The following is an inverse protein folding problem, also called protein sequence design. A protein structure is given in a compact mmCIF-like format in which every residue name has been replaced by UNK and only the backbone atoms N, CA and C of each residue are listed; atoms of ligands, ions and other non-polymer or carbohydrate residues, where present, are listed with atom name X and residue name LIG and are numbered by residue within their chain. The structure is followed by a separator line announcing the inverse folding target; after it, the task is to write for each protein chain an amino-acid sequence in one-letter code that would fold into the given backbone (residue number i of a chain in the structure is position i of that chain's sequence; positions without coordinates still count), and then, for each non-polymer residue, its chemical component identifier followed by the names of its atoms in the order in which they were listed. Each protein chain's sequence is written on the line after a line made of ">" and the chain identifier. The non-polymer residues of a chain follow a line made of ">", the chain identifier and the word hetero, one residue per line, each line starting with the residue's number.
data_IF_674534298978
#
_entry.id   IF_674534298978
#
_cell.length_a   1.000
_cell.length_b   1.000
_cell.length_c   1.000
_cell.angle_alpha   90.00
_cell.angle_beta   90.00
_cell.angle_gamma   90.00
#
_symmetry.space_group_name_H-M   'P 1'
#
loop_
_entity.id
_entity.type
_entity.pdbx_description
1 polymer ?
#
# COMPACT_ATOMS: atom_id res chain seq x y z
N UNK A 1 16.33 -23.03 -36.19
CA UNK A 1 16.31 -22.14 -34.67
C UNK A 1 16.44 -23.10 -33.63
N UNK A 2 18.19 -23.73 -32.98
CA UNK A 2 18.73 -24.24 -32.47
C UNK A 2 18.10 -24.23 -30.92
N UNK A 3 17.45 -24.84 -30.13
CA UNK A 3 17.02 -24.37 -28.78
C UNK A 3 18.16 -24.49 -27.85
N UNK A 4 18.63 -23.74 -27.10
CA UNK A 4 19.01 -22.55 -26.71
C UNK A 4 19.81 -23.67 -25.33
N UNK A 5 21.01 -23.98 -25.34
CA UNK A 5 21.56 -24.92 -24.72
C UNK A 5 20.90 -24.75 -23.30
N UNK A 6 20.64 -25.91 -22.20
CA UNK A 6 20.87 -25.81 -20.65
C UNK A 6 21.95 -24.71 -19.92
N UNK A 7 21.90 -24.35 -18.81
CA UNK A 7 23.33 -23.57 -18.24
C UNK A 7 23.50 -24.78 -17.53
N UNK A 8 24.74 -24.97 -17.90
CA UNK A 8 25.66 -26.01 -16.68
C UNK A 8 26.69 -25.75 -16.58
N UNK A 9 27.16 -26.05 -15.28
CA UNK A 9 28.63 -25.91 -14.16
C UNK A 9 29.29 -27.50 -14.06
N UNK A 10 30.21 -27.52 -14.50
CA UNK A 10 30.91 -28.60 -14.45
C UNK A 10 32.33 -28.91 -14.28
N UNK A 11 32.86 -29.87 -13.19
CA UNK A 11 34.40 -29.28 -12.73
C UNK A 11 35.41 -30.23 -13.49
N UNK A 12 36.25 -29.22 -14.10
CA UNK A 12 37.23 -30.10 -14.51
C UNK A 12 38.76 -29.86 -13.59
N UNK A 13 39.13 -31.48 -13.38
CA UNK A 13 40.24 -31.42 -12.73
C UNK A 13 41.13 -31.43 -13.39
N UNK A 14 41.89 -31.07 -13.44
CA UNK A 14 43.05 -30.73 -14.10
C UNK A 14 44.57 -31.05 -13.01
N UNK A 15 45.05 -32.10 -12.71
CA UNK A 15 46.77 -32.47 -12.04
C UNK A 15 46.58 -32.03 -10.50
N UNK A 16 46.22 -30.38 -10.48
CA UNK A 16 46.45 -29.89 -9.74
C UNK A 16 45.71 -28.69 -9.11
N UNK A 17 44.65 -28.39 -9.80
CA UNK A 17 43.63 -27.00 -9.79
C UNK A 17 42.27 -27.70 -10.43
N UNK A 18 41.25 -27.29 -9.95
CA UNK A 18 40.01 -27.29 -10.42
C UNK A 18 39.14 -26.50 -10.81
N UNK A 19 39.11 -26.33 -12.42
CA UNK A 19 38.34 -25.47 -12.97
C UNK A 19 37.23 -25.96 -12.93
N UNK A 20 36.29 -24.56 -12.64
CA UNK A 20 34.78 -24.46 -13.02
C UNK A 20 34.59 -24.29 -14.39
N UNK A 21 33.77 -25.28 -15.42
CA UNK A 21 33.73 -24.62 -16.64
C UNK A 21 32.36 -24.54 -16.67
N UNK A 22 32.24 -23.01 -17.39
CA UNK A 22 30.16 -22.49 -17.37
C UNK A 22 29.88 -22.45 -18.93
N UNK A 23 29.16 -23.70 -19.14
CA UNK A 23 29.02 -23.69 -20.60
C UNK A 23 27.43 -23.84 -20.14
N UNK A 24 26.48 -23.16 -21.76
CA UNK A 24 24.78 -22.61 -22.16
C UNK A 24 24.42 -21.53 -22.27
N UNK A 25 23.53 -21.36 -22.43
CA UNK A 25 22.69 -20.19 -22.09
C UNK A 25 22.18 -19.60 -20.80
N UNK A 26 22.81 -18.95 -20.45
CA UNK A 26 22.57 -17.75 -18.95
C UNK A 26 21.42 -16.67 -18.96
N UNK A 27 20.68 -17.40 -19.24
CA UNK A 27 19.27 -16.05 -19.58
C UNK A 27 18.21 -16.59 -18.75
N UNK A 28 17.88 -15.19 -17.92
CA UNK A 28 16.60 -15.13 -16.93
C UNK A 28 15.44 -16.83 -17.08
N UNK A 29 15.27 -16.84 -17.98
CA UNK A 29 14.36 -17.79 -18.55
C UNK A 29 15.00 -19.29 -18.12
N UNK A 30 16.12 -19.16 -18.38
CA UNK A 30 16.53 -21.07 -17.92
C UNK A 30 17.58 -21.03 -16.77
N UNK A 31 17.25 -19.59 -16.11
CA UNK A 31 17.93 -20.06 -14.24
C UNK A 31 17.32 -20.46 -13.54
N UNK A 32 16.24 -20.67 -13.62
CA UNK A 32 14.99 -21.48 -12.92
C UNK A 32 15.21 -22.96 -12.74
N UNK A 33 16.01 -23.49 -13.48
CA UNK A 33 16.35 -24.87 -13.62
C UNK A 33 17.73 -25.04 -12.74
N UNK A 34 18.51 -23.85 -12.41
CA UNK A 34 19.51 -24.12 -11.69
C UNK A 34 19.78 -24.89 -10.53
N UNK A 35 20.82 -25.74 -10.04
CA UNK A 35 21.03 -26.35 -8.87
C UNK A 35 21.62 -25.65 -7.77
N UNK A 36 20.60 -25.68 -6.51
CA UNK A 36 20.82 -24.57 -5.66
C UNK A 36 22.31 -24.37 -5.05
N UNK A 37 23.53 -24.80 -5.24
CA UNK A 37 24.74 -25.21 -4.56
C UNK A 37 25.61 -25.92 -5.41
N UNK A 38 26.39 -25.55 -5.81
CA UNK A 38 27.74 -25.94 -6.98
C UNK A 38 29.09 -26.23 -5.81
N UNK A 39 29.09 -27.63 -4.86
CA UNK A 39 29.87 -27.66 -3.83
C UNK A 39 31.05 -27.81 -4.78
N UNK A 40 32.41 -27.31 -4.51
CA UNK A 40 33.35 -27.94 -4.86
C UNK A 40 34.48 -27.57 -4.32
N UNK A 41 35.37 -28.70 -3.61
CA UNK A 41 36.38 -28.90 -2.82
C UNK A 41 37.17 -27.56 -2.51
N UNK A 42 37.97 -27.93 -1.13
CA UNK A 42 38.82 -26.89 -0.87
C UNK A 42 39.60 -25.60 -1.41
N UNK A 43 39.37 -25.75 -2.39
CA UNK A 43 40.67 -24.56 -3.40
C UNK A 43 40.67 -23.41 -2.74
N UNK A 44 41.48 -22.97 -2.66
CA UNK A 44 40.85 -21.09 -2.11
C UNK A 44 40.66 -20.13 -2.69
N UNK A 45 40.62 -20.73 -4.28
CA UNK A 45 40.76 -19.60 -5.63
C UNK A 45 40.40 -20.78 -6.72
N UNK A 46 38.93 -21.00 -7.18
CA UNK A 46 38.77 -21.44 -8.36
C UNK A 46 38.99 -21.27 -9.48
N UNK A 47 39.93 -21.25 -11.21
CA UNK A 47 39.65 -20.72 -11.92
C UNK A 47 38.21 -20.92 -12.58
N UNK A 48 37.85 -19.97 -13.36
CA UNK A 48 36.45 -19.83 -14.05
C UNK A 48 36.77 -19.80 -15.28
N UNK A 49 36.49 -21.10 -16.24
CA UNK A 49 36.51 -20.98 -17.84
C UNK A 49 34.97 -20.61 -18.29
N UNK A 50 34.85 -19.52 -18.98
CA UNK A 50 33.80 -19.43 -19.90
C UNK A 50 33.96 -19.47 -21.09
N UNK A 51 34.88 -20.30 -22.30
CA UNK A 51 34.94 -20.19 -22.92
C UNK A 51 33.35 -20.83 -24.16
N UNK A 52 33.25 -21.53 -23.29
CA UNK A 52 31.94 -22.07 -23.71
C UNK A 52 30.59 -21.94 -23.65
N UNK A 53 30.81 -20.77 -22.72
CA UNK A 53 29.68 -19.80 -22.56
C UNK A 53 28.40 -19.23 -23.86
N UNK A 54 27.62 -19.71 -23.61
CA UNK A 54 26.46 -18.77 -24.86
C UNK A 54 25.69 -17.62 -24.55
N UNK A 55 24.54 -17.32 -24.65
CA UNK A 55 23.65 -16.61 -24.75
C UNK A 55 23.98 -15.78 -23.02
N UNK A 56 24.42 -14.61 -22.58
CA UNK A 56 24.02 -14.47 -20.96
C UNK A 56 23.32 -13.02 -21.52
N UNK A 57 22.45 -12.61 -20.07
CA UNK A 57 21.95 -11.26 -19.97
C UNK A 57 22.39 -11.34 -18.03
N UNK A 58 21.91 -9.79 -17.52
CA UNK A 58 22.44 -9.30 -16.51
C UNK A 58 22.06 -9.99 -15.29
N UNK A 59 20.87 -10.93 -15.32
CA UNK A 59 20.97 -11.81 -14.54
C UNK A 59 21.61 -13.17 -14.19
N UNK A 60 22.07 -13.19 -15.69
CA UNK A 60 22.45 -14.59 -15.69
C UNK A 60 24.29 -14.81 -14.99
N UNK A 61 24.75 -13.08 -15.58
CA UNK A 61 25.92 -12.57 -15.16
C UNK A 61 25.95 -12.63 -13.68
N UNK A 62 25.27 -11.86 -12.64
CA UNK A 62 25.30 -12.24 -11.74
C UNK A 62 24.71 -13.37 -11.30
N UNK A 63 24.44 -14.35 -11.40
CA UNK A 63 24.02 -15.64 -10.86
C UNK A 63 25.46 -16.49 -10.76
N UNK A 64 26.63 -16.66 -12.23
CA UNK A 64 27.89 -16.68 -12.26
C UNK A 64 28.55 -16.32 -11.48
N UNK A 65 28.59 -14.50 -10.62
CA UNK A 65 29.17 -13.73 -10.28
C UNK A 65 28.94 -14.05 -8.63
N UNK A 66 28.11 -14.41 -8.18
CA UNK A 66 26.99 -15.03 -6.73
C UNK A 66 27.84 -16.42 -6.67
N UNK A 67 27.78 -17.56 -7.60
CA UNK A 67 27.91 -18.76 -7.30
C UNK A 67 29.34 -18.97 -7.02
N UNK A 68 30.04 -18.40 -7.60
CA UNK A 68 31.72 -18.64 -7.44
C UNK A 68 32.08 -17.55 -6.35
N UNK A 69 31.51 -17.19 -5.82
CA UNK A 69 32.63 -16.19 -4.57
C UNK A 69 33.64 -15.30 -5.07
N UNK A 70 33.27 -13.72 -5.31
CA UNK A 70 34.15 -12.68 -6.04
C UNK A 70 35.50 -13.11 -6.04
N UNK A 71 36.20 -13.99 -5.87
CA UNK A 71 37.79 -14.39 -5.80
C UNK A 71 38.05 -14.74 -6.79
N UNK A 72 37.50 -15.42 -7.74
CA UNK A 72 37.58 -16.19 -8.84
C UNK A 72 38.29 -15.71 -9.78
N UNK A 73 39.32 -16.15 -10.34
CA UNK A 73 40.15 -15.63 -11.90
C UNK A 73 38.75 -15.84 -13.07
N UNK A 74 38.02 -15.07 -13.88
CA UNK A 74 37.61 -15.51 -14.99
C UNK A 74 37.86 -15.93 -16.17
N UNK A 75 38.55 -16.59 -16.82
CA UNK A 75 39.40 -16.83 -17.95
C UNK A 75 38.04 -17.07 -18.96
N UNK A 76 39.05 -17.02 -20.43
CA UNK A 76 37.52 -17.21 -21.53
C UNK A 76 36.76 -16.43 -21.89
N UNK A 77 36.55 -15.28 -21.08
CA UNK A 77 35.32 -14.92 -21.47
C UNK A 77 35.84 -14.01 -22.24
N UNK A 78 34.45 -13.78 -23.25
CA UNK A 78 34.57 -12.83 -25.12
C UNK A 78 34.56 -11.63 -25.08
N UNK A 79 34.97 -10.79 -25.36
CA UNK A 79 34.97 -9.56 -25.19
C UNK A 79 34.02 -8.52 -25.24
N UNK A 80 32.90 -9.01 -25.98
CA UNK A 80 31.90 -8.32 -25.48
C UNK A 80 31.33 -8.64 -24.22
N UNK A 81 31.57 -9.88 -23.80
CA UNK A 81 30.82 -10.12 -22.46
C UNK A 81 31.55 -9.30 -21.00
N UNK A 82 32.92 -8.94 -21.32
CA UNK A 82 33.90 -8.53 -20.42
C UNK A 82 33.28 -6.98 -20.12
N UNK A 83 32.84 -6.62 -20.73
CA UNK A 83 32.38 -5.44 -19.95
C UNK A 83 30.37 -5.43 -19.32
N UNK A 84 29.71 -6.38 -19.91
CA UNK A 84 28.76 -6.97 -18.99
C UNK A 84 29.26 -7.56 -17.61
N UNK A 85 29.98 -8.30 -17.06
CA UNK A 85 30.50 -8.73 -16.39
C UNK A 85 31.08 -7.38 -15.32
N UNK A 86 31.85 -6.26 -15.63
CA UNK A 86 32.44 -5.60 -15.28
C UNK A 86 31.52 -4.28 -15.03
N UNK A 87 30.43 -4.33 -15.70
CA UNK A 87 29.28 -3.66 -14.97
C UNK A 87 28.40 -3.75 -14.05
N UNK A 88 27.86 -5.59 -14.13
CA UNK A 88 27.06 -6.18 -12.72
C UNK A 88 27.59 -6.22 -11.77
N UNK A 89 29.42 -6.60 -11.79
CA UNK A 89 30.30 -6.50 -10.77
C UNK A 89 30.48 -5.01 -9.94
N UNK A 90 29.97 -3.94 -10.67
CA UNK A 90 30.50 -2.87 -10.30
C UNK A 90 29.06 -2.30 -9.22
N UNK A 91 28.47 -2.71 -10.11
CA UNK A 91 26.94 -2.29 -9.48
C UNK A 91 26.59 -3.18 -7.77
N UNK A 92 27.08 -4.74 -8.24
CA UNK A 92 26.93 -4.88 -7.09
C UNK A 92 28.03 -5.36 -5.76
N UNK A 93 28.87 -4.40 -6.15
CA UNK A 93 30.13 -4.14 -5.01
C UNK A 93 29.51 -2.48 -4.35
N UNK A 94 28.26 -2.15 -5.03
CA UNK A 94 27.43 -1.19 -4.46
C UNK A 94 26.50 -1.89 -3.51
N UNK A 95 25.98 -2.55 -3.42
CA UNK A 95 25.37 -3.40 -2.44
C UNK A 95 25.75 -4.12 -1.36
N UNK A 96 27.16 -5.14 -1.50
CA UNK A 96 27.81 -5.51 -0.43
C UNK A 96 28.48 -4.71 0.74
N UNK A 97 28.54 -3.47 -0.07
CA UNK A 97 28.85 -2.33 1.26
C UNK A 97 27.62 -2.41 2.22
N UNK A 98 26.57 -3.10 2.06
CA UNK A 98 25.65 -3.30 2.74
C UNK A 98 25.75 -4.34 3.51
N UNK A 99 26.93 -4.73 3.72
CA UNK A 99 27.02 -5.86 5.33
C UNK A 99 26.52 -5.37 6.38
N UNK A 100 25.45 -5.32 6.99
CA UNK A 100 24.54 -4.72 8.03
C UNK A 100 25.14 -4.59 9.85
N UNK A 101 26.30 -3.35 8.76
CA UNK A 101 27.13 -2.72 10.09
C UNK A 101 26.40 -2.77 10.80
N UNK A 102 26.45 -3.34 11.93
CA UNK A 102 25.91 -2.89 13.56
C UNK A 102 25.62 -1.63 13.65
N UNK A 103 25.17 -0.92 13.11
CA UNK A 103 25.29 0.48 13.51
C UNK A 103 24.86 0.71 14.78
N UNK A 104 25.33 2.03 15.46
CA UNK A 104 25.28 1.77 17.26
C UNK A 104 24.03 2.80 16.86
N UNK A 105 23.40 1.98 18.28
CA UNK A 105 22.15 2.43 18.50
C UNK A 105 21.79 4.07 18.28
N UNK A 106 23.03 4.87 18.38
CA UNK A 106 22.45 6.38 18.01
C UNK A 106 22.59 6.79 16.66
N UNK A 107 23.02 5.76 15.50
CA UNK A 107 23.14 6.13 14.00
C UNK A 107 21.86 5.51 13.38
N UNK A 108 21.37 4.77 14.28
CA UNK A 108 19.92 4.03 13.95
C UNK A 108 18.81 5.00 14.69
N UNK A 109 18.90 5.59 15.22
CA UNK A 109 17.90 6.30 16.01
C UNK A 109 18.04 7.75 15.01
N UNK A 110 19.45 8.21 14.98
CA UNK A 110 19.49 9.14 13.74
C UNK A 110 18.89 9.31 12.59
N UNK A 111 19.17 7.56 11.97
CA UNK A 111 18.69 7.32 10.79
C UNK A 111 16.90 7.32 10.51
N UNK A 112 16.10 7.20 11.61
CA UNK A 112 15.05 7.02 12.02
C UNK A 112 14.66 8.65 11.89
N UNK A 113 14.54 9.27 13.01
CA UNK A 113 14.70 10.73 12.74
C UNK A 113 14.77 11.73 11.43
N UNK A 114 16.03 11.10 10.91
CA UNK A 114 15.91 12.02 9.71
C UNK A 114 15.05 11.42 8.21
N UNK A 115 14.58 9.77 8.41
CA UNK A 115 13.60 9.96 7.62
C UNK A 115 12.24 10.36 8.23
N UNK A 116 12.04 10.44 9.40
CA UNK A 116 10.74 11.00 9.56
C UNK A 116 10.78 12.30 9.53
N UNK A 117 11.75 12.99 9.40
CA UNK A 117 12.05 14.51 9.24
C UNK A 117 11.52 14.54 7.75
N UNK A 118 12.09 13.68 6.56
CA UNK A 118 12.11 13.55 5.53
C UNK A 118 10.87 13.64 4.86
N UNK A 119 9.89 12.57 5.91
CA UNK A 119 8.92 12.24 5.58
C UNK A 119 7.91 13.16 5.57
N UNK A 120 8.11 13.94 6.93
CA UNK A 120 7.27 15.29 7.17
C UNK A 120 7.22 16.27 6.57
N UNK A 121 8.48 16.43 5.98
CA UNK A 121 8.68 17.59 4.79
C UNK A 121 7.72 17.40 4.07
N UNK A 122 8.00 15.98 2.72
CA UNK A 122 7.60 15.33 2.15
C UNK A 122 5.78 15.92 1.60
N UNK A 123 4.74 15.29 3.10
CA UNK A 123 3.83 15.42 3.16
C UNK A 123 3.51 17.29 3.19
N UNK A 124 3.61 17.42 3.96
CA UNK A 124 4.18 19.42 4.24
C UNK A 124 4.13 19.76 3.07
N UNK A 125 5.08 19.42 2.09
CA UNK A 125 4.48 19.84 0.80
C UNK A 125 3.69 19.31 -0.57
N UNK A 126 3.34 18.23 -0.21
CA UNK A 126 2.18 17.74 -0.97
C UNK A 126 0.67 18.66 -0.61
N UNK A 127 0.65 18.71 1.17
CA UNK A 127 -0.50 19.10 1.57
C UNK A 127 -0.39 20.89 0.98
N UNK A 128 0.71 21.33 1.33
CA UNK A 128 0.66 22.77 0.73
C UNK A 128 0.63 23.09 -1.01
N UNK A 129 0.69 21.90 -1.51
CA UNK A 129 0.43 21.55 -3.43
C UNK A 129 -1.41 21.24 -3.15
N UNK A 130 -1.45 20.18 -2.20
CA UNK A 130 -3.23 20.23 -2.21
C UNK A 130 -4.27 21.19 -1.81
N UNK A 131 -3.40 21.85 -1.63
CA UNK A 131 -4.30 23.79 -1.01
C UNK A 131 -4.21 24.52 -1.38
N UNK A 132 -3.20 25.00 -2.37
CA UNK A 132 -3.41 25.42 -3.54
C UNK A 132 -4.07 25.22 -4.88
N UNK A 133 -3.72 23.43 -4.80
CA UNK A 133 -4.97 23.80 -6.38
C UNK A 133 -6.61 23.44 -5.77
N UNK A 134 -6.81 23.50 -4.68
CA UNK A 134 -8.13 23.41 -4.14
C UNK A 134 -8.37 24.72 -4.09
N UNK A 135 -7.68 25.87 -3.48
CA UNK A 135 -8.39 26.90 -3.83
C UNK A 135 -8.48 27.27 -5.05
N UNK A 136 -7.56 27.34 -6.32
CA UNK A 136 -7.60 27.38 -7.69
C UNK A 136 -9.05 26.54 -8.34
N UNK A 137 -9.06 25.36 -8.07
CA UNK A 137 -10.26 24.87 -8.51
C UNK A 137 -11.35 25.37 -7.89
N UNK A 138 -11.43 25.61 -6.91
CA UNK A 138 -13.03 26.90 -6.31
C UNK A 138 -12.91 28.24 -7.11
N UNK A 139 -12.02 28.93 -7.34
CA UNK A 139 -11.41 29.96 -8.32
C UNK A 139 -11.97 29.51 -10.05
N UNK A 140 -11.54 28.71 -10.21
CA UNK A 140 -11.78 28.26 -11.64
C UNK A 140 -12.35 27.28 -11.82
N UNK A 141 -14.15 26.33 -11.93
CA UNK A 141 -14.13 25.23 -10.92
C UNK A 141 -14.34 24.21 -12.72
N UNK A 142 -13.91 25.26 -13.98
CA UNK A 142 -13.93 24.57 -15.14
C UNK A 142 -12.33 23.37 -15.23
N UNK A 143 -11.48 24.04 -14.26
CA UNK A 143 -10.23 22.41 -13.63
C UNK A 143 -11.12 21.39 -13.33
N UNK A 144 -11.96 21.17 -12.85
CA UNK A 144 -12.25 20.13 -12.28
C UNK A 144 -12.98 19.25 -13.07
N UNK A 145 -12.44 17.82 -13.76
CA UNK A 145 -13.16 16.82 -14.57
C UNK A 145 -14.26 16.28 -14.01
N UNK A 146 -15.46 16.70 -14.42
CA UNK A 146 -16.57 16.22 -13.73
C UNK A 146 -16.45 14.38 -14.41
N UNK A 147 -15.89 14.16 -15.27
CA UNK A 147 -16.32 12.71 -15.42
C UNK A 147 -15.05 12.28 -14.50
N UNK A 148 -14.53 12.42 -14.28
CA UNK A 148 -13.33 12.17 -13.27
C UNK A 148 -13.32 12.01 -12.51
N UNK A 149 -14.01 13.11 -11.87
CA UNK A 149 -14.89 12.93 -10.46
C UNK A 149 -16.09 12.29 -10.07
N UNK A 150 -16.94 12.29 -11.34
CA UNK A 150 -18.37 11.43 -11.13
C UNK A 150 -17.36 9.51 -11.01
N UNK A 151 -16.56 9.57 -11.88
CA UNK A 151 -15.86 8.06 -12.00
C UNK A 151 -15.57 7.34 -10.39
N UNK A 152 -14.80 8.48 -9.72
CA UNK A 152 -14.01 8.28 -8.20
C UNK A 152 -15.16 8.31 -7.13
N UNK A 153 -16.26 8.94 -7.33
CA UNK A 153 -17.17 8.76 -6.14
C UNK A 153 -17.91 7.89 -6.78
N UNK A 154 -18.28 6.90 -7.94
CA UNK A 154 -18.77 5.89 -8.15
C UNK A 154 -18.08 4.67 -7.02
N UNK A 155 -16.92 4.70 -7.78
CA UNK A 155 -15.90 3.63 -7.33
C UNK A 155 -15.69 3.85 -5.93
N UNK A 156 -15.21 4.81 -5.67
CA UNK A 156 -15.08 5.34 -3.77
C UNK A 156 -16.35 5.05 -3.14
N UNK A 157 -17.14 5.78 -3.53
CA UNK A 157 -18.76 5.96 -2.54
C UNK A 157 -19.36 4.24 -2.77
N UNK A 158 -20.22 4.77 -4.04
CA UNK A 158 -21.73 3.82 -4.01
C UNK A 158 -20.80 1.99 -4.40
N UNK A 159 -19.96 1.91 -4.64
CA UNK A 159 -19.60 0.17 -4.85
C UNK A 159 -18.82 -0.24 -3.19
N UNK A 160 -18.75 0.92 -1.84
CA UNK A 160 -18.42 0.65 -0.64
C UNK A 160 -19.62 0.76 0.36
N UNK A 161 -20.85 1.34 0.02
CA UNK A 161 -22.00 1.25 0.48
C UNK A 161 -22.62 -0.31 1.36
N UNK A 162 -23.03 -1.16 0.45
CA UNK A 162 -23.30 -2.11 0.98
C UNK A 162 -22.63 -3.16 2.27
N UNK A 163 -21.22 -3.02 1.56
CA UNK A 163 -20.28 -3.13 2.81
C UNK A 163 -20.09 -2.57 3.85
N UNK A 164 -20.44 -1.11 4.13
CA UNK A 164 -20.46 -0.11 5.21
C UNK A 164 -21.15 -0.28 5.78
N UNK A 165 -22.19 -0.26 5.74
CA UNK A 165 -23.71 -0.49 6.12
C UNK A 165 -23.93 -1.16 6.38
N UNK A 166 -23.31 -3.01 6.30
CA UNK A 166 -24.02 -4.03 6.83
C UNK A 166 -22.76 -3.98 7.73
N UNK A 167 -21.30 -3.54 8.03
CA UNK A 167 -20.45 -3.63 8.98
C UNK A 167 -20.69 -2.84 10.22
N UNK A 168 -21.42 -1.58 9.87
CA UNK A 168 -21.95 -0.53 10.96
C UNK A 168 -23.49 -1.20 11.58
N UNK A 169 -24.08 -1.81 10.79
CA UNK A 169 -25.40 -2.50 11.49
C UNK A 169 -25.20 -3.57 12.16
N UNK A 170 -23.63 -4.42 12.28
CA UNK A 170 -23.55 -5.41 13.13
C UNK A 170 -22.84 -4.74 14.36
N UNK A 171 -21.99 -3.63 13.77
CA UNK A 171 -21.02 -2.64 15.16
C UNK A 171 -22.53 -2.39 16.10
N UNK A 172 -23.31 -1.43 15.49
CA UNK A 172 -24.15 -1.47 16.16
C UNK A 172 -24.96 -2.05 17.27
N UNK A 173 -25.93 -3.27 16.49
CA UNK A 173 -26.09 -4.44 16.96
C UNK A 173 -25.05 -5.26 18.62
N UNK A 174 -24.10 -5.54 18.20
CA UNK A 174 -22.64 -5.77 18.91
C UNK A 174 -22.55 -4.76 20.14
N UNK A 175 -22.53 -3.19 19.30
CA UNK A 175 -22.66 -2.19 21.11
C UNK A 175 -23.56 -2.46 22.08
N UNK A 176 -25.08 -2.44 21.36
CA UNK A 176 -26.34 -2.61 21.95
C UNK A 176 -26.52 -4.06 22.98
N UNK A 177 -25.72 -5.25 22.41
CA UNK A 177 -25.55 -6.18 23.35
C UNK A 177 -24.49 -6.35 24.54
N UNK A 178 -23.31 -5.70 24.15
CA UNK A 178 -22.32 -5.45 25.18
C UNK A 178 -22.70 -4.73 25.93
N UNK A 179 -23.38 -3.24 25.73
CA UNK A 179 -23.58 -2.43 26.13
C UNK A 179 -25.03 -2.48 27.27
N UNK A 180 -25.92 -3.96 27.11
CA UNK A 180 -26.80 -4.59 27.71
C UNK A 180 -26.67 -4.95 29.19
N UNK A 181 -25.99 -5.89 28.96
CA UNK A 181 -25.42 -6.55 29.70
C UNK A 181 -24.17 -6.12 31.12
N UNK A 182 -23.41 -4.98 30.65
CA UNK A 182 -22.41 -4.16 31.33
C UNK A 182 -23.70 -3.56 31.92
N UNK A 183 -24.81 -2.75 31.31
CA UNK A 183 -25.43 -1.48 32.47
C UNK A 183 -26.89 -1.98 32.92
N UNK A 184 -26.85 -3.55 32.84
CA UNK A 184 -27.72 -4.37 33.46
C UNK A 184 -27.41 -4.72 34.65
N UNK A 185 -26.13 -4.81 35.03
CA UNK A 185 -25.41 -5.59 36.27
C UNK A 185 -25.10 -3.95 37.48
N UNK A 186 -25.14 -2.78 36.35
CA UNK A 186 -24.87 -1.37 36.99
C UNK A 186 -26.51 -1.33 37.21
N UNK A 187 -28.11 -2.20 37.21
CA UNK A 187 -28.89 -1.22 37.59
C UNK A 187 -29.40 -0.34 36.41
N UNK A 188 -28.70 0.13 35.35
CA UNK A 188 -28.90 1.02 34.33
C UNK A 188 -29.56 0.62 32.79
N UNK A 189 -29.94 -0.80 32.24
CA UNK A 189 -30.00 -0.93 31.22
C UNK A 189 -30.80 -0.38 30.80
N UNK A 190 -31.63 0.92 30.92
CA UNK A 190 -32.33 1.84 30.10
C UNK A 190 -31.37 2.69 29.43
N UNK A 191 -30.26 2.88 30.06
CA UNK A 191 -29.04 3.78 29.06
C UNK A 191 -28.79 3.13 27.79
N UNK A 192 -28.98 1.71 27.71
CA UNK A 192 -28.52 1.40 26.60
C UNK A 192 -28.59 1.93 25.29
N UNK A 193 -30.08 2.87 25.03
CA UNK A 193 -30.40 3.59 23.60
C UNK A 193 -29.64 4.45 23.91
N UNK A 194 -29.45 5.46 24.62
CA UNK A 194 -27.99 6.69 24.75
C UNK A 194 -26.93 6.21 24.46
N UNK A 195 -26.35 5.21 25.02
CA UNK A 195 -25.16 4.34 25.10
C UNK A 195 -24.68 3.98 23.08
N UNK A 196 -25.83 3.31 22.13
CA UNK A 196 -25.83 2.99 21.01
C UNK A 196 -26.10 4.13 20.37
N UNK A 197 -26.76 5.34 20.65
CA UNK A 197 -26.88 6.88 19.83
C UNK A 197 -25.65 7.52 20.07
N UNK A 198 -25.45 7.86 21.15
CA UNK A 198 -24.03 8.69 21.08
C UNK A 198 -22.50 7.69 20.76
N UNK A 199 -22.28 6.34 20.71
CA UNK A 199 -21.34 5.90 20.13
C UNK A 199 -21.43 5.54 18.80
N UNK A 200 -22.36 5.47 18.39
CA UNK A 200 -22.99 5.49 16.71
C UNK A 200 -22.66 6.52 16.17
N UNK A 201 -23.41 7.54 16.57
CA UNK A 201 -23.71 9.05 15.73
C UNK A 201 -22.10 9.86 15.85
N UNK A 202 -21.49 9.38 17.06
CA UNK A 202 -20.42 10.35 17.26
C UNK A 202 -19.25 10.04 17.01
N UNK A 203 -19.02 8.15 16.93
CA UNK A 203 -17.84 7.43 16.71
C UNK A 203 -17.74 6.96 15.56
N UNK A 204 -18.43 5.41 16.03
CA UNK A 204 -18.28 4.44 14.67
C UNK A 204 -18.95 4.93 13.52
N UNK A 205 -20.30 5.20 13.24
CA UNK A 205 -20.87 6.26 12.12
C UNK A 205 -19.63 6.53 11.26
N UNK A 206 -18.96 7.45 12.20
CA UNK A 206 -17.44 8.02 11.03
C UNK A 206 -16.25 7.21 11.10
N UNK A 207 -16.01 6.63 11.90
CA UNK A 207 -15.03 5.93 11.92
C UNK A 207 -14.29 4.36 11.00
N UNK A 208 -15.90 3.90 10.67
CA UNK A 208 -16.10 2.26 10.14
C UNK A 208 -15.95 2.56 8.57
N UNK A 209 -16.72 3.96 8.48
CA UNK A 209 -16.27 4.04 6.96
C UNK A 209 -15.28 4.53 6.17
N UNK A 210 -14.70 5.30 7.43
CA UNK A 210 -12.91 5.71 7.06
C UNK A 210 -12.14 4.73 7.13
N UNK A 211 -12.43 3.91 7.86
CA UNK A 211 -11.24 2.66 7.88
C UNK A 211 -11.46 1.63 7.07
N UNK A 212 -12.59 1.50 6.21
CA UNK A 212 -13.12 0.55 4.74
C UNK A 212 -12.37 1.41 3.71
N UNK A 213 -12.40 2.76 4.22
CA UNK A 213 -12.23 3.73 2.81
C UNK A 213 -10.61 3.73 2.83
N UNK A 214 -10.07 3.51 3.80
CA UNK A 214 -8.22 4.09 4.12
C UNK A 214 -8.06 2.75 3.07
N UNK A 215 -8.64 1.43 3.85
CA UNK A 215 -8.12 0.21 2.98
C UNK A 215 -8.54 -0.13 1.88
N UNK A 216 -9.76 0.01 1.22
CA UNK A 216 -9.50 0.17 -0.05
C UNK A 216 -8.96 1.09 -0.86
N UNK A 217 -9.42 2.13 -0.79
CA UNK A 217 -9.09 3.81 -1.83
C UNK A 217 -7.89 3.98 -1.75
N UNK A 218 -7.25 3.84 -0.71
CA UNK A 218 -5.55 3.97 -0.34
C UNK A 218 -4.92 2.98 -1.67
N UNK A 219 -5.11 1.56 -1.65
CA UNK A 219 -4.44 0.69 -2.22
C UNK A 219 -4.45 0.81 -3.86
N UNK A 220 -6.17 0.88 -3.85
CA UNK A 220 -6.80 1.27 -5.53
C UNK A 220 -6.46 2.54 -6.18
N UNK A 221 -6.08 3.73 -5.38
CA UNK A 221 -5.27 4.52 -6.04
C UNK A 221 -3.94 5.05 -5.91
N UNK A 222 -3.12 3.92 -4.99
CA UNK A 222 -1.82 4.27 -5.02
C UNK A 222 -1.34 2.85 -6.47
N UNK A 223 -2.00 1.79 -6.42
CA UNK A 223 -2.14 0.80 -7.40
C UNK A 223 -2.67 1.37 -9.45
N UNK A 224 -3.11 2.22 -9.21
CA UNK A 224 -3.93 3.12 -10.83
C UNK A 224 -2.60 4.26 -10.92
N UNK A 225 -2.02 5.18 -9.76
CA UNK A 225 -0.77 6.09 -10.26
C UNK A 225 0.35 4.90 -10.26
N UNK A 226 0.49 4.13 -10.04
CA UNK A 226 1.43 3.01 -9.99
C UNK A 226 1.70 2.83 -11.39
N UNK A 227 0.73 2.08 -11.52
CA UNK A 227 0.14 1.60 -13.17
C UNK A 227 0.23 2.86 -14.16
N UNK A 228 -0.04 3.88 -14.38
CA UNK A 228 0.15 4.96 -14.82
C UNK A 228 1.41 4.97 -15.07
N UNK A 229 2.45 5.32 -13.78
CA UNK A 229 3.54 5.63 -13.90
C UNK A 229 4.45 4.53 -15.00
N UNK A 230 4.22 3.20 -14.58
CA UNK A 230 4.73 2.26 -15.45
C UNK A 230 4.54 2.43 -17.02
N UNK A 231 3.28 2.27 -17.23
CA UNK A 231 3.22 2.76 -18.36
C UNK A 231 3.51 4.38 -19.21
N UNK A 232 4.12 4.65 -18.80
CA UNK A 232 4.63 6.51 -18.92
C UNK A 232 3.85 7.34 -19.16
N UNK A 233 2.14 6.63 -18.79
CA UNK A 233 0.86 7.89 -19.11
C UNK A 233 1.18 9.48 -18.36
N UNK A 234 2.11 9.26 -17.32
CA UNK A 234 2.39 10.32 -16.25
C UNK A 234 3.47 10.97 -17.17
N UNK A 235 4.12 10.52 -17.65
CA UNK A 235 5.38 11.64 -18.44
C UNK A 235 4.81 12.10 -19.90
N UNK A 236 3.98 11.45 -20.06
CA UNK A 236 3.22 11.44 -21.41
C UNK A 236 1.62 12.95 -20.99
N UNK A 237 1.37 13.19 -19.98
CA UNK A 237 0.87 14.11 -19.59
C UNK A 237 1.41 15.08 -19.44
N UNK A 238 3.08 14.91 -18.48
CA UNK A 238 3.63 16.26 -18.22
C UNK A 238 4.32 16.73 -19.82
N UNK A 239 4.45 15.96 -20.25
CA UNK A 239 4.60 16.75 -21.90
C UNK A 239 3.75 17.63 -22.67
N UNK A 240 2.46 17.07 -22.37
CA UNK A 240 1.37 17.67 -22.59
C UNK A 240 1.15 18.95 -22.07
N UNK A 241 1.59 19.48 -21.24
CA UNK A 241 1.98 20.24 -20.17
C UNK A 241 0.27 20.25 -19.03
N UNK A 242 -0.11 18.91 -18.95
CA UNK A 242 -1.09 18.61 -17.97
C UNK A 242 -0.24 18.93 -16.81
N UNK A 243 -1.17 19.55 -15.69
CA UNK A 243 -0.54 19.15 -13.95
C UNK A 243 -1.36 17.95 -14.08
N UNK A 244 -0.55 16.79 -13.17
CA UNK A 244 -0.36 15.42 -12.62
C UNK A 244 -1.48 16.06 -11.18
N UNK A 245 -0.90 16.89 -10.68
CA UNK A 245 -1.45 16.97 -10.07
C UNK A 245 -3.44 17.47 -9.39
N UNK A 246 -3.47 18.54 -10.45
CA UNK A 246 -4.49 18.95 -11.12
C UNK A 246 -5.64 17.83 -11.54
N UNK A 247 -4.93 16.49 -12.28
CA UNK A 247 -5.22 15.25 -13.28
C UNK A 247 -5.74 14.23 -12.16
N UNK A 248 -4.92 14.05 -11.26
CA UNK A 248 -5.16 12.72 -10.84
C UNK A 248 -5.39 12.70 -9.33
N UNK A 249 -4.90 13.94 -8.43
CA UNK A 249 -4.92 13.82 -6.85
C UNK A 249 -6.15 14.61 -6.70
N UNK A 250 -6.35 15.81 -7.45
CA UNK A 250 -7.45 16.49 -7.09
C UNK A 250 -9.06 15.66 -7.25
N UNK A 251 -9.40 15.69 -8.37
CA UNK A 251 -10.59 14.23 -8.48
C UNK A 251 -10.91 13.11 -7.68
N UNK A 252 -9.46 12.38 -6.91
CA UNK A 252 -10.05 11.85 -5.91
C UNK A 252 -9.81 12.36 -4.12
N UNK A 253 -9.30 13.78 -3.86
CA UNK A 253 -9.34 13.78 -3.01
C UNK A 253 -10.62 14.70 -2.69
N UNK A 254 -11.00 15.16 -4.29
CA UNK A 254 -12.76 15.56 -3.87
C UNK A 254 -14.16 15.12 -3.71
N UNK A 255 -13.88 13.55 -4.52
CA UNK A 255 -14.59 12.74 -4.55
C UNK A 255 -14.37 11.88 -2.93
N UNK A 256 -13.34 11.97 -2.54
CA UNK A 256 -13.72 11.01 -1.30
C UNK A 256 -14.20 12.14 -0.03
N UNK A 257 -14.06 14.03 -0.32
CA UNK A 257 -14.39 15.15 0.97
C UNK A 257 -16.08 14.73 0.20
N UNK A 258 -16.75 14.68 -0.47
CA UNK A 258 -18.10 14.42 -0.96
C UNK A 258 -18.80 13.16 -0.67
N UNK A 259 -18.48 12.18 -0.92
CA UNK A 259 -18.30 10.95 -0.85
C UNK A 259 -18.39 10.19 0.85
N UNK A 260 -17.32 10.80 1.72
CA UNK A 260 -17.26 10.24 2.80
C UNK A 260 -18.34 10.98 4.10
N UNK A 261 -19.19 12.24 4.09
CA UNK A 261 -20.16 12.56 4.54
C UNK A 261 -21.40 11.55 4.26
N UNK A 262 -21.21 11.32 3.37
CA UNK A 262 -22.74 10.60 2.66
C UNK A 262 -23.33 9.32 3.11
N UNK A 263 -21.53 8.43 2.86
CA UNK A 263 -21.14 7.35 3.37
C UNK A 263 -21.51 7.22 5.45
N UNK A 264 -21.15 8.08 5.59
CA UNK A 264 -21.01 8.19 7.11
C UNK A 264 -22.60 8.71 7.51
N UNK A 265 -23.12 8.94 7.02
CA UNK A 265 -24.64 9.52 7.19
C UNK A 265 -25.19 7.74 7.26
N UNK A 266 -25.00 7.24 6.07
CA UNK A 266 -25.44 6.03 5.72
C UNK A 266 -25.03 5.12 7.12
N UNK A 267 -23.49 5.23 7.08
CA UNK A 267 -23.17 4.36 8.54
C UNK A 267 -23.88 4.70 9.81
N UNK A 268 -24.19 5.68 10.37
CA UNK A 268 -24.81 6.57 11.57
C UNK A 268 -26.61 5.61 11.02
N UNK A 269 -27.68 5.49 10.78
CA UNK A 269 -28.66 5.22 9.92
C UNK A 269 -28.31 3.65 10.36
N UNK A 270 -27.63 2.96 9.53
CA UNK A 270 -27.47 1.29 9.47
C UNK A 270 -26.80 1.09 10.67
N UNK A 271 -25.59 1.57 11.73
CA UNK A 271 -25.74 1.45 12.68
C UNK A 271 -26.69 1.39 13.80
N UNK A 272 -27.35 2.58 13.79
CA UNK A 272 -28.77 2.71 14.61
C UNK A 272 -29.86 1.47 14.66
N UNK A 273 -29.97 1.48 13.14
CA UNK A 273 -30.72 0.28 12.88
C UNK A 273 -30.66 -1.32 13.33
N UNK A 274 -29.27 -1.82 13.59
CA UNK A 274 -28.39 -2.75 14.13
C UNK A 274 -28.32 -2.76 15.82
N UNK A 275 -28.48 -1.33 16.64
CA UNK A 275 -28.94 -1.53 17.58
C UNK A 275 -30.19 -1.73 18.27
N UNK A 276 -30.84 -0.90 17.57
CA UNK A 276 -32.64 -0.90 17.97
C UNK A 276 -33.15 -2.43 17.11
N UNK A 277 -32.54 -3.34 16.60
CA UNK A 277 -33.04 -4.57 16.66
C UNK A 277 -32.37 -5.29 17.63
N UNK A 278 -31.17 -5.31 17.79
CA UNK A 278 -31.00 -6.13 18.98
C UNK A 278 -31.44 -5.61 20.35
N UNK A 279 -31.65 -4.51 20.34
CA UNK A 279 -32.00 -4.37 22.06
C UNK A 279 -33.80 -4.26 21.34
N UNK A 280 -34.47 -4.53 20.78
CA UNK A 280 -35.62 -5.14 20.56
C UNK A 280 -35.55 -6.27 20.59
N UNK A 281 -34.82 -7.45 20.33
CA UNK A 281 -34.45 -8.99 20.45
C UNK A 281 -34.24 -9.33 21.38
N UNK A 282 -33.49 -8.91 22.17
CA UNK A 282 -32.92 -9.65 23.42
C UNK A 282 -33.29 -8.71 24.88
N UNK A 283 -33.56 -7.48 24.60
CA UNK A 283 -34.36 -6.32 25.76
C UNK A 283 -35.35 -6.71 25.62
N UNK A 284 -36.01 -6.56 24.63
CA UNK A 284 -37.63 -6.16 24.59
C UNK A 284 -38.08 -4.73 24.52
N UNK A 285 -36.85 -4.13 23.93
CA UNK A 285 -36.97 -2.23 24.11
C UNK A 285 -38.01 -2.37 22.56
N UNK A 286 -39.17 -1.86 22.76
CA UNK A 286 -39.78 -1.57 21.91
C UNK A 286 -39.29 -0.66 20.61
N UNK A 287 -38.94 -0.85 18.96
CA UNK A 287 -39.30 0.04 18.30
C UNK A 287 -39.74 1.35 18.44
N UNK A 288 -40.49 1.51 18.86
CA UNK A 288 -41.07 3.10 19.34
C UNK A 288 -40.58 3.76 20.55
N UNK A 289 -40.53 3.02 21.39
CA UNK A 289 -39.73 3.23 22.88
C UNK A 289 -38.50 3.72 22.75
N UNK A 290 -37.47 2.82 21.44
CA UNK A 290 -36.14 3.35 21.33
C UNK A 290 -36.13 4.63 20.48
N UNK A 291 -36.83 4.45 19.48
CA UNK A 291 -36.96 5.84 18.87
C UNK A 291 -37.26 7.20 19.65
N UNK A 292 -38.50 7.38 20.65
CA UNK A 292 -38.92 8.22 21.54
C UNK A 292 -37.51 8.63 22.50
N UNK A 293 -36.75 7.61 22.93
CA UNK A 293 -35.51 7.38 23.49
C UNK A 293 -34.16 8.28 23.16
N UNK A 294 -34.20 7.65 21.65
CA UNK A 294 -32.76 8.31 21.07
C UNK A 294 -33.17 9.67 20.86
N UNK A 295 -34.46 9.87 20.57
CA UNK A 295 -34.79 11.51 20.02
C UNK A 295 -34.45 12.78 21.61
N UNK A 296 -35.28 11.87 22.43
CA UNK A 296 -34.99 13.11 23.86
C UNK A 296 -33.84 13.18 24.99
N UNK A 297 -33.30 11.80 24.52
CA UNK A 297 -31.87 11.79 25.12
C UNK A 297 -30.51 11.85 24.52
N UNK A 298 -30.91 12.05 23.22
CA UNK A 298 -29.41 11.82 22.57
C UNK A 298 -29.00 13.11 21.98
N UNK A 299 -28.98 14.24 22.07
CA UNK A 299 -28.63 15.39 21.39
C UNK A 299 -28.11 15.75 19.77
N UNK A 300 -28.67 16.03 18.73
CA UNK A 300 -28.28 15.93 17.60
C UNK A 300 -27.09 16.51 17.71
N UNK A 301 -26.32 17.32 18.38
CA UNK A 301 -24.86 17.67 18.69
C UNK A 301 -24.12 16.64 18.61
N UNK A 302 -24.24 15.26 18.94
CA UNK A 302 -23.36 14.10 18.43
C UNK A 302 -23.19 14.02 17.20
N UNK A 303 -24.70 13.77 16.23
CA UNK A 303 -24.31 14.06 14.72
C UNK A 303 -23.14 14.69 14.32
N UNK A 304 -23.21 15.90 14.79
CA UNK A 304 -22.44 17.50 14.13
C UNK A 304 -20.62 16.90 14.67
N UNK A 305 -20.65 16.21 16.12
CA UNK A 305 -19.49 15.92 16.12
C UNK A 305 -18.87 15.02 15.27
N UNK A 306 -19.34 14.34 15.05
CA UNK A 306 -19.40 13.08 14.32
C UNK A 306 -18.75 13.72 12.74
N UNK A 307 -20.19 14.42 11.89
CA UNK A 307 -19.43 14.97 10.85
C UNK A 307 -18.40 16.04 10.37
N UNK A 308 -18.10 16.44 11.62
CA UNK A 308 -17.03 17.56 11.81
C UNK A 308 -15.55 16.98 11.39
N UNK A 309 -15.40 15.49 11.96
CA UNK A 309 -14.50 14.49 11.68
C UNK A 309 -14.42 14.47 10.45
N UNK A 310 -15.45 14.22 9.51
CA UNK A 310 -15.19 13.60 8.15
C UNK A 310 -14.25 14.15 7.05
N UNK A 311 -14.08 15.50 6.85
CA UNK A 311 -13.24 15.97 6.00
C UNK A 311 -11.60 15.95 6.50
N UNK A 312 -11.42 15.75 7.50
CA UNK A 312 -10.28 15.47 8.46
C UNK A 312 -10.00 13.91 7.55
N UNK A 313 -10.58 13.07 8.05
CA UNK A 313 -10.59 11.51 7.88
C UNK A 313 -10.62 11.79 6.24
N UNK A 314 -11.26 12.62 5.41
CA UNK A 314 -11.26 12.06 4.15
C UNK A 314 -9.66 12.71 3.33
N UNK A 315 -9.46 13.69 3.75
CA UNK A 315 -7.82 14.37 3.54
C UNK A 315 -6.91 13.15 4.09
N UNK A 316 -6.82 13.02 5.15
CA UNK A 316 -5.81 11.46 5.65
C UNK A 316 -5.70 10.38 4.53
N UNK A 317 -7.26 9.94 3.79
CA UNK A 317 -6.94 8.71 3.14
C UNK A 317 -6.16 8.95 1.69
N UNK A 318 -7.03 10.47 1.10
CA UNK A 318 -6.66 10.83 -0.14
C UNK A 318 -5.35 11.08 -0.34
N UNK A 319 -4.65 11.76 0.96
CA UNK A 319 -3.20 12.03 0.93
C UNK A 319 -2.28 11.12 1.07
N UNK A 320 -2.40 9.73 1.94
CA UNK A 320 -2.25 8.77 2.08
C UNK A 320 -1.94 7.45 0.87
N UNK A 321 -2.99 7.60 0.32
CA UNK A 321 -3.54 6.98 -1.21
C UNK A 321 -2.68 8.24 -2.07
N UNK A 322 -2.78 8.77 -2.57
CA UNK A 322 -1.98 9.47 -3.71
C UNK A 322 -0.25 10.08 -3.47
N UNK A 323 0.18 9.52 -2.18
CA UNK A 323 1.38 9.90 -2.01
C UNK A 323 2.20 8.44 -2.32
N UNK A 324 1.25 7.41 -2.40
CA UNK A 324 2.13 6.27 -2.20
C UNK A 324 2.31 5.79 -3.99
N UNK A 325 1.39 6.26 -4.67
CA UNK A 325 0.99 5.84 -6.09
C UNK A 325 2.01 6.75 -6.66
#
# INVERSE_FOLDING_TARGET
>A
MKLGSRPEIFVREEQENATLVVSGDWITQNLAELPPTVSYGSSDHPEIDCSELGRIDSVGALAILTLVHRAAKIEGLPENLARLFELVDAATQGEDASEAARHPLHVRLGKVVYRAGQSIKTSARFLGKLEVSLVRSIANPSRIRPVALASSIQKAGLESLPLIAIMTFFIGAVVALIGSDLLEQLGAAELVVELVGISVLREFGVLIPAILLAGRSTSTFAAQIGAMRMNQETEAMQVMGIDLFDALVLPRFLSLLITMPLLSVIAMIAGLAGGLVASWGIMGVSPILFIERLESAVEIRHFWVGIAKVPVLAAAIAITGCRHG
#
